data_IF_861386393212
#
_entry.id   IF_861386393212
#
_cell.length_a   1.000
_cell.length_b   1.000
_cell.length_c   1.000
_cell.angle_alpha   90.00
_cell.angle_beta   90.00
_cell.angle_gamma   90.00
#
_symmetry.space_group_name_H-M   'P 1'
#
loop_
_entity.id
_entity.type
_entity.pdbx_description
1 polymer ?
#
# COMPACT_ATOMS: atom_id res chain seq x y z
N UNK A 1 2.50 -31.88 15.19
CA UNK A 1 1.90 -30.56 15.34
C UNK A 1 2.36 -29.97 16.95
N UNK A 2 3.49 -29.54 16.70
CA UNK A 2 4.25 -29.14 17.75
C UNK A 2 4.12 -27.94 18.44
N UNK A 3 2.69 -28.08 19.20
CA UNK A 3 2.78 -26.92 20.34
C UNK A 3 3.57 -26.06 20.58
N UNK A 4 4.10 -24.80 20.24
CA UNK A 4 5.17 -24.11 20.69
C UNK A 4 4.08 -22.65 21.87
N UNK A 5 4.12 -23.04 23.01
CA UNK A 5 3.60 -21.96 23.88
C UNK A 5 5.11 -20.80 24.22
N UNK A 6 6.06 -21.01 23.23
CA UNK A 6 7.14 -20.00 23.93
C UNK A 6 7.05 -18.49 23.68
N UNK A 7 6.09 -17.64 23.16
CA UNK A 7 5.75 -16.73 22.53
C UNK A 7 4.61 -15.73 23.04
N UNK A 8 4.05 -16.37 24.30
CA UNK A 8 3.07 -15.54 24.63
C UNK A 8 3.26 -14.85 25.44
N UNK A 9 3.65 -13.74 25.74
CA UNK A 9 3.97 -12.59 26.90
C UNK A 9 5.12 -11.81 26.94
N UNK A 10 6.20 -12.36 25.84
CA UNK A 10 7.23 -12.54 25.62
C UNK A 10 7.98 -11.13 25.31
N UNK A 11 8.42 -9.96 24.95
CA UNK A 11 8.88 -8.68 24.47
C UNK A 11 9.89 -9.34 22.97
N UNK A 12 9.04 -10.54 22.16
CA UNK A 12 10.21 -10.65 21.17
C UNK A 12 10.27 -9.81 19.71
N UNK A 13 11.48 -9.37 19.50
CA UNK A 13 11.52 -8.58 18.03
C UNK A 13 10.59 -8.82 17.46
N UNK A 14 10.43 -7.81 16.83
CA UNK A 14 9.04 -8.33 15.30
C UNK A 14 9.51 -8.93 14.16
N UNK A 15 8.97 -9.22 13.58
CA UNK A 15 9.53 -10.06 12.40
C UNK A 15 9.77 -9.15 11.35
N UNK A 16 10.98 -8.90 10.44
CA UNK A 16 11.46 -8.04 9.70
C UNK A 16 11.05 -6.60 10.42
N UNK A 17 11.52 -6.35 11.73
CA UNK A 17 11.25 -4.71 12.00
C UNK A 17 12.98 -4.32 12.00
N UNK A 18 14.04 -4.99 11.97
CA UNK A 18 15.26 -4.61 11.30
C UNK A 18 15.30 -3.93 9.69
N UNK A 19 14.67 -4.83 8.92
CA UNK A 19 14.53 -4.48 7.51
C UNK A 19 13.91 -2.93 7.45
N UNK A 20 12.75 -3.42 7.82
CA UNK A 20 11.56 -2.40 7.95
C UNK A 20 12.16 -0.23 8.67
N UNK A 21 13.03 -1.07 9.73
CA UNK A 21 13.21 0.26 10.54
C UNK A 21 14.51 0.61 9.59
N UNK A 22 15.57 -0.24 8.83
CA UNK A 22 16.40 0.14 7.50
C UNK A 22 16.42 1.00 6.22
N UNK A 23 14.55 1.31 6.40
CA UNK A 23 14.19 1.38 4.58
C UNK A 23 14.17 0.47 3.84
N UNK A 24 14.62 -1.14 3.96
CA UNK A 24 14.26 -2.07 3.43
C UNK A 24 13.27 -2.38 3.04
N UNK A 25 12.20 -1.88 3.56
CA UNK A 25 10.69 -2.50 3.13
C UNK A 25 10.30 -2.16 1.58
N UNK A 26 9.53 -3.36 1.10
CA UNK A 26 9.33 -3.64 -0.06
C UNK A 26 7.44 -3.27 -0.16
N UNK A 27 7.20 -1.82 -0.46
CA UNK A 27 5.56 -1.31 -0.57
C UNK A 27 5.02 -1.57 -2.02
N UNK A 28 3.62 -1.70 -2.63
CA UNK A 28 3.72 -1.73 -3.71
C UNK A 28 3.94 -0.74 -4.82
N UNK A 29 4.39 0.52 -4.36
CA UNK A 29 4.97 1.95 -4.82
C UNK A 29 6.34 1.59 -4.89
N UNK A 30 7.27 0.37 -4.12
CA UNK A 30 8.60 0.31 -4.46
C UNK A 30 8.69 -0.33 -5.29
N UNK A 31 7.87 -0.88 -6.43
CA UNK A 31 7.48 -1.98 -7.38
C UNK A 31 8.41 -1.33 -8.62
N UNK A 32 9.28 -2.26 -9.47
CA UNK A 32 9.72 -0.88 -10.73
C UNK A 32 9.21 -2.14 -11.79
N UNK A 33 8.59 -2.34 -12.98
CA UNK A 33 8.63 -3.30 -14.14
C UNK A 33 8.86 -2.45 -15.43
N UNK A 34 9.27 -3.12 -16.24
CA UNK A 34 9.35 -2.60 -17.50
C UNK A 34 8.29 -2.38 -18.40
N UNK A 35 7.92 -1.21 -18.72
CA UNK A 35 6.81 -0.35 -19.45
C UNK A 35 5.59 -0.14 -17.76
N UNK A 36 6.03 0.18 -16.74
CA UNK A 36 5.17 0.34 -15.46
C UNK A 36 4.55 1.75 -15.74
N UNK A 37 3.37 2.41 -16.19
CA UNK A 37 2.50 3.35 -16.24
C UNK A 37 1.92 3.35 -14.59
N UNK A 38 1.78 5.09 -14.89
CA UNK A 38 1.22 5.40 -13.61
C UNK A 38 -0.23 6.26 -13.79
N UNK A 39 -1.28 6.24 -12.87
CA UNK A 39 -2.84 6.52 -13.68
C UNK A 39 -3.32 7.59 -12.08
N UNK A 40 -3.90 8.35 -12.27
CA UNK A 40 -4.67 8.76 -11.20
C UNK A 40 -6.26 9.20 -11.73
N UNK A 41 -7.01 9.54 -10.63
CA UNK A 41 -8.06 9.69 -10.91
C UNK A 41 -8.76 10.62 -10.71
N UNK A 42 -9.22 11.50 -11.88
CA UNK A 42 -10.29 13.08 -11.48
C UNK A 42 -11.22 12.54 -10.64
N UNK A 43 -11.56 13.66 -9.56
CA UNK A 43 -12.70 13.11 -8.40
C UNK A 43 -14.03 14.03 -8.59
N UNK A 44 -15.32 13.76 -8.01
CA UNK A 44 -16.36 14.78 -8.40
C UNK A 44 -15.78 15.85 -6.90
N UNK A 45 -15.51 16.71 -7.22
CA UNK A 45 -15.89 17.99 -6.17
C UNK A 45 -16.93 17.99 -5.36
N UNK A 46 -17.90 17.58 -5.94
CA UNK A 46 -19.62 17.63 -5.41
C UNK A 46 -19.92 16.09 -4.79
N UNK A 47 -20.54 16.36 -3.51
CA UNK A 47 -20.85 15.25 -2.85
C UNK A 47 -22.17 14.72 -3.40
N UNK A 48 -22.97 15.13 -3.93
CA UNK A 48 -24.37 14.81 -4.80
C UNK A 48 -24.47 15.79 -5.80
N UNK A 49 -24.51 15.34 -7.28
CA UNK A 49 -24.41 15.34 -8.32
C UNK A 49 -24.50 14.70 -9.37
N UNK A 50 -25.43 15.07 -10.86
CA UNK A 50 -25.32 14.37 -11.65
C UNK A 50 -24.02 14.65 -12.83
N UNK A 51 -23.67 13.36 -13.09
CA UNK A 51 -22.83 13.80 -14.28
C UNK A 51 -23.43 14.21 -15.54
N UNK A 52 -23.33 15.59 -16.48
CA UNK A 52 -23.95 15.56 -17.39
C UNK A 52 -22.95 15.41 -18.72
N UNK A 53 -21.63 15.79 -18.33
CA UNK A 53 -20.56 15.80 -19.97
C UNK A 53 -19.46 15.53 -18.83
N UNK A 54 -18.53 14.75 -19.21
CA UNK A 54 -16.69 14.88 -19.21
C UNK A 54 -16.07 15.07 -20.13
N UNK A 55 -15.62 16.06 -20.07
CA UNK A 55 -14.27 16.42 -21.32
C UNK A 55 -13.30 15.61 -20.88
N UNK A 56 -12.72 14.82 -21.80
CA UNK A 56 -11.40 14.17 -21.63
C UNK A 56 -10.26 15.02 -22.94
N UNK A 57 -10.45 15.76 -23.40
CA UNK A 57 -9.32 16.65 -24.38
C UNK A 57 -8.12 17.18 -23.33
N UNK A 58 -7.32 17.38 -23.76
CA UNK A 58 -6.07 18.26 -22.60
C UNK A 58 -6.58 19.48 -22.49
#
# INVERSE_FOLDING_TARGET
>A
MTDRPEAVGRPLPRSGARRLAAGRGRYADDLRFPGLLHLAFVRSPHAHARIVKIDPAP
#
